data_IF_100812761720
#
_entry.id   IF_100812761720
#
_cell.length_a   1.000
_cell.length_b   1.000
_cell.length_c   1.000
_cell.angle_alpha   90.00
_cell.angle_beta   90.00
_cell.angle_gamma   90.00
#
_symmetry.space_group_name_H-M   'P 1'
#
loop_
_entity.id
_entity.type
_entity.pdbx_description
1 polymer ?
#
# COMPACT_ATOMS: atom_id res chain seq x y z
N UNK A 1 -13.08 21.17 3.69
CA UNK A 1 -13.71 20.17 3.03
C UNK A 1 -12.46 19.73 1.87
N UNK A 2 -11.22 20.58 2.10
CA UNK A 2 -9.82 20.43 1.86
C UNK A 2 -9.56 19.13 2.12
N UNK A 3 -9.50 18.97 3.41
CA UNK A 3 -8.82 17.84 4.03
C UNK A 3 -9.21 16.56 3.91
N UNK A 4 -10.46 16.41 3.24
CA UNK A 4 -10.51 14.54 2.72
C UNK A 4 -10.08 14.72 1.41
N UNK A 5 -10.22 15.17 0.55
CA UNK A 5 -9.78 15.31 -0.94
C UNK A 5 -8.23 15.04 -0.68
N UNK A 6 -7.58 15.49 0.39
CA UNK A 6 -5.79 15.31 0.28
C UNK A 6 -6.01 14.01 0.97
N UNK A 7 -6.63 13.34 1.58
CA UNK A 7 -6.82 12.19 2.17
C UNK A 7 -7.29 10.83 1.65
N UNK A 8 -7.69 11.53 0.47
CA UNK A 8 -8.44 10.38 -0.92
C UNK A 8 -6.92 10.50 -1.56
N UNK A 9 -6.26 11.40 -1.85
CA UNK A 9 -5.10 11.14 -2.59
C UNK A 9 -4.31 10.35 -1.88
N UNK A 10 -4.05 10.61 -1.18
CA UNK A 10 -2.38 10.19 -0.63
C UNK A 10 -3.02 8.71 -0.36
N UNK A 11 -4.31 8.09 0.22
CA UNK A 11 -4.41 6.40 -0.17
C UNK A 11 -4.62 5.92 -1.19
N UNK A 12 -4.61 6.48 -2.28
CA UNK A 12 -4.57 5.80 -3.65
C UNK A 12 -3.44 6.08 -3.58
N UNK A 13 -2.28 6.81 -3.54
CA UNK A 13 -0.84 6.72 -3.77
C UNK A 13 -0.12 5.61 -3.27
N UNK A 14 -0.68 5.50 -2.07
CA UNK A 14 -0.35 4.48 -0.80
C UNK A 14 -0.66 3.01 -1.64
N UNK A 15 -1.62 2.98 -2.02
CA UNK A 15 -1.97 1.50 -2.66
C UNK A 15 -1.67 1.36 -3.70
N UNK A 16 -1.52 2.32 -4.98
CA UNK A 16 -0.51 2.37 -6.02
C UNK A 16 0.77 1.75 -5.76
N UNK A 17 1.60 2.07 -4.97
CA UNK A 17 2.95 1.85 -4.66
C UNK A 17 3.15 0.60 -4.34
N UNK A 18 1.91 0.17 -3.08
CA UNK A 18 2.09 -1.28 -2.91
C UNK A 18 1.65 -2.15 -3.68
N UNK A 19 1.25 -1.91 -4.68
CA UNK A 19 0.42 -2.52 -5.98
C UNK A 19 1.79 -2.95 -6.62
N UNK A 20 2.32 -2.16 -7.43
CA UNK A 20 3.60 -1.71 -8.35
C UNK A 20 4.22 -2.60 -7.32
N UNK A 21 5.01 -2.69 -6.11
CA UNK A 21 5.67 -2.93 -5.47
C UNK A 21 5.82 -4.28 -5.50
N UNK A 22 5.02 -4.92 -5.08
CA UNK A 22 4.79 -6.42 -4.54
C UNK A 22 3.67 -7.49 -5.41
N UNK A 23 2.92 -6.63 -6.77
CA UNK A 23 2.99 -7.16 -7.54
C UNK A 23 1.64 -8.23 -7.37
N UNK A 24 0.74 -6.92 -6.42
CA UNK A 24 -0.80 -7.48 -5.90
C UNK A 24 -2.01 -6.89 -6.42
N UNK A 25 -2.75 -7.51 -6.97
CA UNK A 25 -4.31 -6.59 -6.83
C UNK A 25 -4.38 -5.84 -6.50
N UNK A 26 -4.59 -4.43 -6.23
CA UNK A 26 -5.48 -3.02 -5.92
C UNK A 26 -6.55 -3.60 -4.87
N UNK A 27 -7.73 -4.29 -5.52
CA UNK A 27 -8.38 -4.91 -4.77
C UNK A 27 -8.03 -5.73 -3.33
N UNK A 28 -6.90 -6.11 -3.60
CA UNK A 28 -6.27 -6.95 -2.42
C UNK A 28 -5.35 -6.00 -1.41
N UNK A 29 -5.37 -4.68 -1.58
CA UNK A 29 -4.86 -4.11 -0.87
C UNK A 29 -5.71 -2.97 -0.18
N UNK A 30 -6.30 -3.47 1.18
CA UNK A 30 -7.21 -2.95 2.25
C UNK A 30 -6.25 -2.45 3.66
N UNK A 31 -6.78 -1.67 4.10
CA UNK A 31 -6.07 -1.02 5.19
C UNK A 31 -6.09 -2.44 6.50
N UNK A 32 -7.15 -3.27 6.70
CA UNK A 32 -7.17 -4.00 7.23
C UNK A 32 -6.34 -5.15 7.28
N UNK A 33 -5.50 -5.56 6.30
CA UNK A 33 -4.83 -6.61 5.74
C UNK A 33 -3.48 -6.70 6.01
N UNK A 34 -2.36 -7.43 6.57
CA UNK A 34 -1.23 -7.58 7.18
C UNK A 34 -0.47 -7.69 5.54
N UNK A 35 0.74 -7.21 5.63
CA UNK A 35 1.28 -7.08 4.09
C UNK A 35 1.98 -8.35 4.34
N UNK A 36 2.68 -8.79 5.46
CA UNK A 36 3.65 -9.91 5.77
C UNK A 36 2.71 -11.26 5.27
N UNK A 37 1.27 -11.34 6.63
CA UNK A 37 0.39 -12.77 6.32
C UNK A 37 -0.50 -12.63 5.45
N UNK A 38 -1.16 -11.67 4.69
CA UNK A 38 -2.06 -11.50 3.39
C UNK A 38 -1.55 -11.28 2.43
N UNK A 39 -0.27 -10.22 2.03
CA UNK A 39 0.05 -9.93 0.71
C UNK A 39 1.29 -11.17 0.98
N UNK A 40 1.61 -11.19 1.58
CA UNK A 40 3.16 -12.45 1.27
C UNK A 40 4.56 -11.33 1.40
N UNK A 41 4.38 -9.92 1.63
CA UNK A 41 5.74 -9.52 1.49
C UNK A 41 6.14 -10.16 2.41
N UNK A 42 8.24 -10.19 2.19
CA UNK A 42 9.15 -10.28 2.68
C UNK A 42 9.79 -8.92 3.74
N UNK A 43 10.75 -9.04 4.36
CA UNK A 43 11.29 -8.43 5.28
C UNK A 43 12.08 -6.98 4.17
N UNK A 44 12.31 -7.57 2.91
CA UNK A 44 13.07 -6.64 1.92
C UNK A 44 12.32 -5.80 0.95
N UNK A 45 10.97 -6.93 0.89
CA UNK A 45 9.68 -5.87 0.08
C UNK A 45 9.45 -4.84 1.09
N UNK A 46 9.59 -4.81 2.87
CA UNK A 46 8.68 -3.67 3.49
C UNK A 46 9.95 -3.03 3.41
N UNK A 47 11.07 -2.84 3.39
CA UNK A 47 11.92 -1.99 3.25
C UNK A 47 12.27 -1.30 2.11
N UNK A 48 11.81 -1.85 1.09
CA UNK A 48 12.06 -0.68 -0.24
C UNK A 48 10.56 -0.15 -0.22
N UNK A 49 9.87 -0.73 0.34
CA UNK A 49 8.26 0.31 0.33
C UNK A 49 8.59 1.18 1.30
N UNK A 50 9.43 1.53 2.43
CA UNK A 50 9.38 2.44 3.63
C UNK A 50 10.36 3.92 2.71
N UNK A 51 11.67 3.27 1.83
CA UNK A 51 12.60 3.63 1.11
C UNK A 51 11.90 4.81 -0.03
N UNK A 52 10.42 4.20 -0.41
CA UNK A 52 10.06 4.85 -2.06
C UNK A 52 9.27 5.83 -1.36
#
# INVERSE_FOLDING_TARGET
METKDNLMSIEKEVIDIVVEQLGVDAADVTPEKSFVEDLNADSLDLTELIMT
#
